data_IF_558055334304
#
_entry.id   IF_558055334304
#
_cell.length_a   1.000
_cell.length_b   1.000
_cell.length_c   1.000
_cell.angle_alpha   90.00
_cell.angle_beta   90.00
_cell.angle_gamma   90.00
#
_symmetry.space_group_name_H-M   'P 1'
#
loop_
_entity.id
_entity.type
_entity.pdbx_description
1 polymer ?
#
# COMPACT_ATOMS: atom_id res chain seq x y z
N UNK A 1 -19.96 4.09 11.07
CA UNK A 1 -18.67 3.55 11.81
C UNK A 1 -17.62 3.74 10.39
N UNK A 2 -17.99 3.54 9.46
CA UNK A 2 -17.17 3.73 8.16
C UNK A 2 -16.51 5.29 7.96
N UNK A 3 -17.82 6.30 8.39
CA UNK A 3 -17.66 7.79 8.28
C UNK A 3 -16.53 7.88 9.13
N UNK A 4 -16.96 7.38 10.23
CA UNK A 4 -16.14 8.23 11.60
C UNK A 4 -14.14 7.80 10.61
N UNK A 5 -14.23 6.38 10.62
CA UNK A 5 -12.67 5.27 10.24
C UNK A 5 -12.01 6.95 8.68
N UNK A 6 -12.82 6.97 8.18
CA UNK A 6 -12.20 7.88 6.90
C UNK A 6 -11.92 9.24 7.55
N UNK A 7 -12.96 9.98 8.56
CA UNK A 7 -12.34 11.25 9.16
C UNK A 7 -10.31 10.58 9.95
N UNK A 8 -10.56 9.83 10.86
CA UNK A 8 -9.76 9.77 11.68
C UNK A 8 -7.96 9.28 10.35
N UNK A 9 -8.45 8.23 9.39
CA UNK A 9 -7.35 8.43 8.49
C UNK A 9 -7.22 9.42 7.55
N UNK A 10 -8.11 9.98 7.68
CA UNK A 10 -7.64 12.02 6.41
C UNK A 10 -7.49 12.75 7.71
N UNK A 11 -7.65 12.67 9.24
CA UNK A 11 -6.74 13.43 10.06
C UNK A 11 -5.34 13.45 10.46
N UNK A 12 -4.92 11.48 10.71
CA UNK A 12 -4.03 11.10 10.58
C UNK A 12 -2.74 11.45 9.36
N UNK A 13 -3.15 11.32 8.07
CA UNK A 13 -2.62 11.83 6.51
C UNK A 13 -2.63 13.34 6.71
N UNK A 14 -3.12 14.05 7.25
CA UNK A 14 -3.08 15.47 7.27
C UNK A 14 -1.90 15.76 8.07
N UNK A 15 -1.94 15.18 9.63
CA UNK A 15 -0.66 15.69 10.59
C UNK A 15 0.42 14.58 9.79
N UNK A 16 0.63 13.77 9.45
CA UNK A 16 1.71 13.29 8.98
C UNK A 16 2.22 14.14 7.91
N UNK A 17 1.37 14.76 6.56
CA UNK A 17 1.85 15.37 5.89
C UNK A 17 2.24 17.14 6.31
N UNK A 18 1.48 17.45 7.37
CA UNK A 18 2.39 18.44 8.37
C UNK A 18 3.42 18.11 8.60
N UNK A 19 3.57 17.39 9.59
CA UNK A 19 4.90 16.94 9.70
C UNK A 19 5.90 16.59 8.77
N UNK A 20 5.75 15.90 7.82
CA UNK A 20 6.71 16.19 6.43
C UNK A 20 7.46 16.73 6.02
N UNK A 21 5.76 17.82 5.80
CA UNK A 21 6.35 19.29 5.19
C UNK A 21 6.82 20.43 6.38
N UNK A 22 7.06 20.21 7.85
CA UNK A 22 7.83 20.85 8.66
C UNK A 22 8.92 20.21 8.85
N UNK A 23 9.38 18.69 8.72
CA UNK A 23 10.65 18.63 8.81
C UNK A 23 11.22 19.02 7.49
N UNK A 24 10.91 18.72 6.22
CA UNK A 24 11.79 19.29 5.08
C UNK A 24 11.57 20.93 5.32
N UNK A 25 11.05 21.62 5.28
CA UNK A 25 11.24 23.32 5.56
C UNK A 25 12.35 23.59 6.91
N UNK A 26 12.17 22.34 7.78
CA UNK A 26 13.17 22.53 9.15
C UNK A 26 14.79 22.59 7.97
N UNK A 27 14.81 21.04 7.27
CA UNK A 27 16.00 20.65 6.79
C UNK A 27 16.35 21.83 5.68
N UNK A 28 15.79 22.29 4.86
CA UNK A 28 15.75 23.43 3.74
C UNK A 28 16.34 24.65 4.23
N UNK A 29 15.76 25.17 5.53
CA UNK A 29 16.09 26.63 6.37
C UNK A 29 17.20 25.87 7.28
N UNK A 30 18.08 25.06 7.70
CA UNK A 30 18.99 24.15 7.93
C UNK A 30 20.29 24.60 6.78
N UNK A 31 19.95 23.63 5.55
CA UNK A 31 20.51 23.88 4.61
C UNK A 31 21.12 25.56 4.03
N UNK A 32 19.91 26.21 3.75
CA UNK A 32 20.22 27.85 3.79
C UNK A 32 20.87 28.52 4.90
N UNK A 33 20.79 28.25 6.25
CA UNK A 33 21.94 29.03 7.62
C UNK A 33 22.87 28.19 7.50
N UNK A 34 23.56 26.91 7.05
CA UNK A 34 24.87 26.72 6.63
C UNK A 34 25.52 27.06 5.26
N UNK A 35 24.71 27.42 4.42
CA UNK A 35 25.05 27.98 3.31
C UNK A 35 25.18 29.84 3.17
N UNK A 36 24.96 30.07 4.85
CA UNK A 36 24.53 31.69 4.51
C UNK A 36 25.59 32.06 5.60
N UNK A 37 26.19 30.95 6.27
CA UNK A 37 27.15 31.43 8.03
C UNK A 37 28.16 32.46 7.13
N UNK A 38 28.00 33.69 7.71
CA UNK A 38 28.93 34.41 7.12
C UNK A 38 30.85 34.11 7.11
N UNK A 39 31.44 33.94 6.10
CA UNK A 39 32.80 33.67 5.94
C UNK A 39 33.63 34.95 6.70
N UNK A 40 33.97 34.67 7.95
CA UNK A 40 34.86 35.97 8.48
C UNK A 40 35.97 36.75 7.73
N UNK A 41 35.53 38.06 7.68
CA UNK A 41 36.18 39.23 6.63
C UNK A 41 37.55 38.55 6.16
N UNK A 42 38.58 38.53 5.52
CA UNK A 42 40.75 38.23 5.54
C UNK A 42 40.75 39.24 6.28
N UNK A 43 40.95 39.24 7.41
CA UNK A 43 42.24 40.26 7.54
C UNK A 43 43.72 39.86 7.05
N UNK A 44 44.13 39.90 6.19
CA UNK A 44 45.58 40.49 5.58
C UNK A 44 46.25 39.21 5.32
N UNK A 45 46.32 38.66 4.65
CA UNK A 45 47.12 38.17 3.29
C UNK A 45 48.41 37.53 3.87
N UNK A 46 49.55 38.01 4.94
CA UNK A 46 50.70 37.50 5.55
C UNK A 46 50.06 36.69 6.45
N UNK A 47 48.95 37.11 7.45
CA UNK A 47 48.46 35.56 8.05
C UNK A 47 47.87 34.16 6.89
N UNK A 48 47.19 34.36 5.77
CA UNK A 48 46.97 33.55 4.44
C UNK A 48 47.62 32.95 4.25
N UNK A 49 49.26 32.83 4.26
CA UNK A 49 50.46 32.50 3.60
C UNK A 49 51.27 31.34 4.42
N UNK A 50 50.95 32.17 6.39
CA UNK A 50 51.26 31.19 7.38
C UNK A 50 49.87 30.17 7.74
N UNK A 51 49.12 30.79 7.23
CA UNK A 51 47.44 29.73 7.54
C UNK A 51 47.72 28.88 6.91
N UNK A 52 48.01 28.74 5.89
CA UNK A 52 48.29 27.56 4.19
C UNK A 52 48.93 26.45 5.01
N UNK A 53 50.36 27.05 5.50
CA UNK A 53 50.98 25.94 6.08
C UNK A 53 50.95 26.05 7.75
N UNK A 54 49.94 26.55 7.88
CA UNK A 54 49.50 25.93 9.39
C UNK A 54 47.81 24.94 9.14
N UNK A 55 47.25 25.48 8.05
CA UNK A 55 46.49 24.31 7.61
C UNK A 55 46.61 23.36 6.95
N UNK A 56 47.68 23.05 6.34
CA UNK A 56 47.98 21.46 6.21
C UNK A 56 48.08 21.05 7.86
N UNK A 57 46.74 20.62 8.46
CA UNK A 57 46.54 19.76 9.61
C UNK A 57 47.64 18.81 9.60
N UNK A 58 47.75 18.14 10.78
CA UNK A 58 49.05 17.66 11.01
C UNK A 58 48.46 16.18 10.73
N UNK A 59 48.81 15.30 9.90
CA UNK A 59 48.48 14.00 9.59
C UNK A 59 47.60 13.02 11.02
N UNK A 60 48.49 13.66 11.83
CA UNK A 60 47.88 13.03 13.24
C UNK A 60 46.36 13.54 13.67
N UNK A 61 46.42 15.23 13.28
CA UNK A 61 45.37 15.77 13.90
C UNK A 61 43.59 15.60 12.80
N UNK A 62 44.51 15.31 11.72
CA UNK A 62 43.89 14.53 10.67
C UNK A 62 43.24 13.06 11.31
N UNK A 63 44.00 12.28 11.48
CA UNK A 63 43.25 11.23 11.94
C UNK A 63 42.66 10.73 13.30
N UNK A 64 42.68 11.89 14.23
CA UNK A 64 42.23 11.84 15.01
C UNK A 64 40.82 12.40 14.53
N UNK A 65 40.53 13.89 13.94
CA UNK A 65 39.36 13.71 13.69
C UNK A 65 38.79 12.81 13.39
N UNK A 66 39.33 12.08 12.09
CA UNK A 66 38.42 10.99 11.27
C UNK A 66 38.15 10.38 12.95
N UNK A 67 38.92 9.98 13.96
CA UNK A 67 38.69 9.09 14.99
C UNK A 67 37.33 9.30 15.58
N UNK A 68 37.30 10.72 15.78
CA UNK A 68 36.07 11.42 16.34
C UNK A 68 34.87 11.28 15.33
N UNK A 69 34.92 11.40 14.57
CA UNK A 69 33.79 10.96 13.40
C UNK A 69 33.57 9.38 13.19
N UNK A 70 33.94 8.78 13.41
CA UNK A 70 33.55 7.30 12.99
C UNK A 70 32.50 6.65 14.10
N UNK A 71 32.58 6.74 15.30
CA UNK A 71 31.62 6.67 15.98
C UNK A 71 30.42 7.22 15.54
N UNK A 72 30.15 8.21 15.60
CA UNK A 72 28.65 8.96 15.24
C UNK A 72 28.22 8.43 13.94
N UNK A 73 29.00 8.39 12.48
CA UNK A 73 28.88 7.89 11.93
C UNK A 73 28.52 6.48 11.52
N UNK A 74 29.40 5.68 12.19
CA UNK A 74 28.31 4.32 12.25
C UNK A 74 27.39 4.16 12.90
N UNK A 75 27.38 4.86 14.33
CA UNK A 75 25.82 4.49 14.68
C UNK A 75 24.36 5.20 14.15
N UNK A 76 24.67 6.15 12.83
CA UNK A 76 24.06 6.58 12.24
C UNK A 76 23.59 5.86 11.29
N UNK A 77 24.61 4.53 10.38
CA UNK A 77 24.20 4.31 10.01
C UNK A 77 23.70 2.67 10.09
N UNK A 78 23.22 2.78 11.57
CA UNK A 78 22.80 1.20 12.07
C UNK A 78 21.53 1.81 12.24
N UNK A 79 21.54 3.17 12.57
CA UNK A 79 19.96 3.70 12.90
C UNK A 79 18.74 3.59 11.27
N UNK A 80 20.12 3.81 9.98
CA UNK A 80 19.50 3.97 8.64
C UNK A 80 19.18 2.26 8.58
N UNK A 81 19.54 1.39 8.73
CA UNK A 81 19.33 0.16 8.33
C UNK A 81 18.21 -0.27 8.92
N UNK A 82 18.49 -0.06 10.39
CA UNK A 82 17.43 -0.38 11.29
C UNK A 82 15.66 0.08 10.80
N UNK A 83 15.79 1.38 10.15
CA UNK A 83 14.58 1.73 9.30
C UNK A 83 14.12 0.66 8.11
N UNK A 84 15.13 0.06 7.98
CA UNK A 84 14.70 -0.84 6.37
C UNK A 84 14.19 -2.13 7.05
N UNK A 85 14.08 -2.18 8.13
CA UNK A 85 13.15 -3.81 8.90
C UNK A 85 11.91 -3.79 8.38
N UNK A 86 11.19 -2.52 8.73
CA UNK A 86 9.61 -2.63 8.54
C UNK A 86 9.44 -3.04 7.27
N UNK A 87 10.41 -2.13 5.93
CA UNK A 87 10.27 -2.68 4.49
C UNK A 87 10.63 -4.30 4.14
N UNK A 88 11.81 -4.78 4.68
CA UNK A 88 12.12 -5.98 4.75
C UNK A 88 10.58 -6.49 4.81
N UNK A 89 10.23 -6.84 6.44
CA UNK A 89 9.38 -7.48 6.70
C UNK A 89 8.01 -7.71 6.00
N UNK A 90 7.35 -6.12 5.24
CA UNK A 90 6.37 -6.00 4.12
C UNK A 90 6.72 -6.10 2.98
N UNK A 91 8.27 -6.46 2.85
CA UNK A 91 8.12 -7.57 1.40
C UNK A 91 8.30 -8.55 1.34
N UNK A 92 9.21 -9.37 2.48
CA UNK A 92 8.79 -10.35 2.62
C UNK A 92 7.31 -11.40 3.36
N UNK A 93 6.49 -11.36 3.67
CA UNK A 93 5.12 -10.99 3.79
C UNK A 93 4.72 -11.52 2.51
N UNK A 94 4.81 -12.74 2.13
CA UNK A 94 3.84 -13.54 1.23
C UNK A 94 2.84 -12.80 1.13
N UNK A 95 2.09 -12.12 -0.17
CA UNK A 95 1.20 -11.75 -0.57
C UNK A 95 -0.39 -12.21 -0.33
N UNK A 96 -0.50 -13.25 1.13
CA UNK A 96 -1.55 -13.72 1.51
C UNK A 96 -2.21 -12.89 2.20
N UNK A 97 -1.40 -12.05 2.93
CA UNK A 97 -2.28 -11.12 3.38
C UNK A 97 -3.13 -9.89 2.96
N UNK A 98 -3.94 -10.37 1.90
CA UNK A 98 -5.39 -10.02 0.80
C UNK A 98 -6.27 -9.55 1.86
N UNK A 99 -5.90 -10.04 3.31
CA UNK A 99 -7.47 -10.14 3.92
C UNK A 99 -6.98 -8.83 4.89
N UNK A 100 -5.86 -7.98 4.85
CA UNK A 100 -5.93 -6.27 5.36
C UNK A 100 -6.74 -5.73 3.91
N UNK A 101 -7.53 -5.79 4.31
CA UNK A 101 -8.63 -4.63 3.40
C UNK A 101 -8.37 -3.33 3.38
N UNK A 102 -6.48 -2.45 4.02
CA UNK A 102 -6.33 -1.53 4.12
C UNK A 102 -5.46 -1.18 2.67
N UNK A 103 -5.87 -0.02 1.76
CA UNK A 103 -5.83 0.20 0.80
C UNK A 103 -3.96 -0.02 0.67
N UNK A 104 -3.22 -1.01 -0.28
CA UNK A 104 -2.07 -0.84 -1.15
C UNK A 104 -1.27 0.39 -1.03
N UNK A 105 -1.91 1.36 -1.45
CA UNK A 105 -1.49 2.78 -2.08
C UNK A 105 -1.31 3.38 -0.63
N UNK A 106 -1.56 2.87 0.93
CA UNK A 106 -1.12 3.43 1.88
C UNK A 106 0.02 3.18 2.25
N UNK A 107 0.63 2.04 2.44
CA UNK A 107 1.57 0.61 2.50
C UNK A 107 3.12 1.70 1.32
N UNK A 108 2.53 1.85 0.09
CA UNK A 108 3.28 2.18 -0.85
C UNK A 108 3.90 4.08 -0.37
N UNK A 109 2.74 4.58 0.39
CA UNK A 109 2.96 6.00 0.20
C UNK A 109 3.50 6.05 1.46
N UNK A 110 3.72 5.28 2.18
CA UNK A 110 4.57 5.72 4.22
C UNK A 110 5.95 4.82 3.77
N UNK A 111 6.23 4.14 2.35
CA UNK A 111 7.07 3.69 2.36
C UNK A 111 8.25 3.76 1.50
N UNK A 112 7.93 4.84 0.66
CA UNK A 112 8.70 5.93 0.03
C UNK A 112 9.56 6.95 0.86
N UNK A 113 9.04 7.80 1.39
CA UNK A 113 9.46 8.36 2.51
C UNK A 113 10.76 7.56 3.81
N UNK A 114 10.09 6.66 4.04
CA UNK A 114 11.31 5.56 4.68
C UNK A 114 12.31 5.39 3.90
N UNK A 115 12.45 4.83 2.76
CA UNK A 115 13.42 4.47 1.87
C UNK A 115 14.16 5.43 1.48
N UNK A 116 14.00 7.00 1.48
CA UNK A 116 14.32 7.81 0.57
C UNK A 116 15.33 8.78 1.75
N UNK A 117 14.85 8.96 2.93
CA UNK A 117 15.13 9.40 4.31
C UNK A 117 16.65 8.49 4.59
N UNK A 118 16.32 7.00 4.65
CA UNK A 118 17.36 6.13 4.60
C UNK A 118 18.57 5.97 4.12
N UNK A 119 18.71 6.23 2.86
CA UNK A 119 19.28 6.52 1.84
C UNK A 119 20.16 7.91 2.09
N UNK A 120 19.43 8.90 2.30
CA UNK A 120 20.22 9.99 2.38
C UNK A 120 21.03 9.64 4.06
N UNK A 121 20.17 9.63 4.51
CA UNK A 121 21.12 9.27 5.88
C UNK A 121 22.09 7.93 5.81
N UNK A 122 22.31 7.08 5.26
CA UNK A 122 23.70 6.28 4.93
C UNK A 122 24.67 7.20 4.13
N UNK A 123 23.89 7.55 3.08
CA UNK A 123 25.01 8.17 2.09
C UNK A 123 25.87 9.70 3.18
N UNK A 124 25.20 10.32 3.86
CA UNK A 124 25.66 11.15 4.66
C UNK A 124 26.08 10.58 6.02
N UNK A 125 26.19 9.39 6.25
CA UNK A 125 27.01 8.96 7.55
C UNK A 125 28.46 8.40 6.34
N UNK A 126 28.56 7.76 5.28
CA UNK A 126 29.46 7.23 4.43
C UNK A 126 30.33 8.32 4.49
N UNK A 127 29.62 9.95 3.63
CA UNK A 127 30.21 11.47 3.79
C UNK A 127 30.73 11.64 5.03
N UNK A 128 29.89 11.38 6.53
CA UNK A 128 30.52 11.72 7.78
C UNK A 128 32.31 11.06 8.02
N UNK A 129 32.01 9.83 7.82
CA UNK A 129 32.96 8.86 7.90
C UNK A 129 34.26 9.30 7.34
N UNK A 130 33.69 9.69 6.08
CA UNK A 130 35.26 9.71 4.86
C UNK A 130 35.46 11.13 4.75
N UNK A 131 35.15 12.18 5.63
CA UNK A 131 35.14 13.24 5.48
C UNK A 131 34.72 14.34 4.21
N UNK A 132 33.81 13.63 3.88
CA UNK A 132 33.51 14.15 2.56
C UNK A 132 32.16 15.24 3.01
N UNK A 133 31.96 16.02 1.36
CA UNK A 133 31.00 16.89 2.07
C UNK A 133 30.07 17.37 3.21
N UNK A 134 30.45 18.22 4.05
CA UNK A 134 30.17 18.73 5.36
C UNK A 134 28.70 18.91 5.41
N UNK A 135 28.59 19.27 4.31
CA UNK A 135 26.83 19.92 4.41
C UNK A 135 26.06 18.57 4.59
N UNK A 136 26.02 17.54 3.87
CA UNK A 136 25.55 16.41 3.89
C UNK A 136 25.40 15.74 5.13
N UNK A 137 26.67 15.91 5.81
CA UNK A 137 26.86 15.13 7.08
C UNK A 137 26.39 15.69 7.75
N UNK A 138 25.78 16.98 7.98
CA UNK A 138 25.12 17.53 8.89
C UNK A 138 23.77 17.51 8.38
N UNK A 139 23.15 17.89 7.52
CA UNK A 139 21.97 17.10 7.02
C UNK A 139 21.34 16.52 7.16
N UNK A 140 22.32 14.89 7.10
CA UNK A 140 21.70 13.74 7.47
C UNK A 140 22.02 13.73 8.73
N UNK A 141 22.33 14.20 9.83
CA UNK A 141 22.53 14.21 11.23
C UNK A 141 21.53 14.73 11.55
N UNK A 142 20.44 15.91 11.03
CA UNK A 142 19.36 16.64 11.57
C UNK A 142 18.17 15.33 10.77
N UNK A 143 18.42 14.91 10.19
CA UNK A 143 17.44 13.85 9.33
C UNK A 143 16.71 12.68 10.32
N UNK A 144 18.15 12.32 11.36
CA UNK A 144 18.30 11.19 11.53
C UNK A 144 17.45 11.60 13.28
N UNK A 145 17.28 13.01 13.41
CA UNK A 145 16.23 13.73 14.56
C UNK A 145 14.88 13.51 14.23
N UNK A 146 14.83 13.66 12.72
CA UNK A 146 12.90 13.73 12.52
C UNK A 146 12.68 12.77 12.86
N UNK A 147 11.19 13.30 13.51
CA UNK A 147 10.02 12.07 14.04
C UNK A 147 9.61 11.38 12.51
N UNK A 148 10.03 11.38 12.09
CA UNK A 148 9.48 10.34 9.97
C UNK A 148 9.93 9.03 9.93
N UNK A 149 10.38 8.45 10.94
CA UNK A 149 10.88 7.30 10.87
C UNK A 149 11.08 6.05 12.56
N UNK A 150 10.43 5.11 12.12
CA UNK A 150 11.01 3.87 13.55
C UNK A 150 11.36 4.21 14.30
N UNK A 151 13.08 4.47 13.76
CA UNK A 151 14.29 4.23 14.45
C UNK A 151 14.55 5.73 15.43
N UNK A 152 13.41 6.66 15.42
CA UNK A 152 13.94 7.99 15.63
C UNK A 152 13.70 8.09 17.06
N UNK A 153 13.55 7.02 18.06
CA UNK A 153 13.74 7.07 19.45
C UNK A 153 15.66 7.20 19.80
N UNK A 154 15.98 6.17 18.89
CA UNK A 154 17.41 6.09 18.23
C UNK A 154 18.43 6.98 18.21
N UNK A 155 17.83 7.81 16.86
CA UNK A 155 17.86 8.13 16.30
C UNK A 155 18.53 9.96 16.97
N UNK A 156 17.59 10.72 17.59
CA UNK A 156 17.82 11.64 18.53
C UNK A 156 18.91 11.70 18.99
N UNK A 157 19.29 10.48 20.21
CA UNK A 157 20.48 10.57 20.94
C UNK A 157 22.10 10.66 20.07
N UNK A 158 21.13 9.66 18.68
CA UNK A 158 22.79 9.43 17.78
C UNK A 158 23.25 10.85 16.65
N UNK A 159 21.75 11.55 16.86
CA UNK A 159 21.82 12.65 15.69
C UNK A 159 22.42 14.01 16.54
N UNK A 160 22.47 14.26 17.62
CA UNK A 160 22.96 14.96 18.68
C UNK A 160 24.28 14.66 18.73
N UNK A 161 24.79 13.33 19.00
CA UNK A 161 26.12 13.29 19.39
C UNK A 161 26.82 13.92 17.58
N UNK A 162 26.67 13.03 16.86
CA UNK A 162 26.89 13.38 15.45
C UNK A 162 26.93 15.36 15.19
N UNK A 163 26.09 15.65 15.38
CA UNK A 163 26.21 17.35 15.21
C UNK A 163 27.10 17.96 16.26
N UNK A 164 27.25 17.39 17.43
CA UNK A 164 28.07 18.04 18.63
C UNK A 164 29.63 17.49 18.16
N UNK A 165 29.66 16.41 17.51
CA UNK A 165 31.00 16.03 16.63
C UNK A 165 31.46 17.14 15.39
N UNK A 166 30.13 16.97 14.74
CA UNK A 166 30.83 18.02 13.50
C UNK A 166 30.92 19.58 13.96
N UNK A 167 30.36 20.05 14.82
CA UNK A 167 30.11 21.21 15.61
C UNK A 167 31.74 21.56 15.98
N UNK A 168 32.71 20.72 16.30
CA UNK A 168 33.90 20.85 16.68
C UNK A 168 35.21 21.30 15.69
N UNK A 169 35.62 22.73 15.73
CA UNK A 169 36.45 23.38 15.24
C UNK A 169 37.42 22.67 14.47
N UNK A 170 38.24 21.45 15.02
CA UNK A 170 38.85 20.27 15.03
C UNK A 170 38.45 19.57 13.86
N UNK A 171 37.08 19.19 13.90
CA UNK A 171 36.40 18.05 12.91
C UNK A 171 35.57 19.37 11.56
N UNK A 172 35.44 20.52 11.27
CA UNK A 172 35.31 21.39 10.43
C UNK A 172 36.60 21.67 9.58
N UNK A 173 37.65 22.23 10.27
CA UNK A 173 39.02 22.17 9.49
C UNK A 173 39.55 20.87 8.99
N UNK A 174 39.06 19.38 9.13
CA UNK A 174 39.56 18.33 8.45
C UNK A 174 38.89 18.50 7.31
N UNK A 175 37.09 18.66 7.21
CA UNK A 175 36.55 18.36 6.32
C UNK A 175 36.83 19.70 5.27
N UNK A 176 37.32 21.00 5.72
CA UNK A 176 38.09 22.26 4.52
C UNK A 176 39.13 21.29 3.83
N UNK A 177 39.86 20.70 5.37
CA UNK A 177 41.36 20.08 4.41
C UNK A 177 41.73 19.04 3.36
N UNK A 178 40.49 18.53 3.50
CA UNK A 178 40.12 17.19 2.60
C UNK A 178 39.47 17.75 0.89
N UNK A 179 38.31 18.73 1.05
CA UNK A 179 37.98 19.38 0.02
C UNK A 179 39.04 20.42 -0.85
N UNK A 180 39.53 20.75 0.14
CA UNK A 180 41.35 21.32 -0.89
C UNK A 180 41.81 20.43 -1.41
N UNK A 181 42.25 19.43 -0.93
CA UNK A 181 42.96 18.34 -1.45
C UNK A 181 42.38 17.85 -2.59
N UNK A 182 41.23 17.96 -2.53
CA UNK A 182 40.41 17.49 -4.39
C UNK A 182 40.65 18.38 -5.07
N UNK A 183 40.46 19.79 -4.95
CA UNK A 183 40.42 20.95 -5.79
C UNK A 183 42.10 20.94 -6.37
N UNK A 184 43.07 20.75 -5.46
CA UNK A 184 44.58 20.67 -6.06
C UNK A 184 44.42 19.49 -6.99
N UNK A 185 44.11 18.15 -6.75
CA UNK A 185 44.47 16.86 -7.41
C UNK A 185 43.84 17.21 -8.68
N UNK A 186 42.58 17.84 -8.80
CA UNK A 186 42.17 18.47 -10.21
C UNK A 186 43.16 19.35 -10.93
N UNK A 187 43.92 19.29 -10.52
CA UNK A 187 45.14 20.08 -11.67
C UNK A 187 44.88 22.03 -11.42
N UNK A 188 43.85 22.37 -10.47
CA UNK A 188 43.95 24.24 -10.32
C UNK A 188 45.58 24.18 -10.32
N UNK A 189 45.70 25.13 -11.06
CA UNK A 189 46.77 25.91 -10.93
C UNK A 189 47.17 27.04 -9.61
N UNK A 190 47.59 26.66 -8.61
CA UNK A 190 47.62 28.09 -7.50
C UNK A 190 47.68 29.45 -7.55
N UNK A 191 48.22 30.14 -8.95
CA UNK A 191 48.05 31.18 -9.05
C UNK A 191 47.56 32.11 -10.26
N UNK A 192 46.10 31.24 -10.24
CA UNK A 192 45.00 31.48 -10.63
C UNK A 192 44.04 31.61 -9.51
N UNK A 193 44.10 32.07 -8.69
CA UNK A 193 42.53 32.11 -7.81
C UNK A 193 41.89 33.48 -8.11
N UNK A 194 41.15 32.60 -9.00
CA UNK A 194 39.57 33.47 -9.26
C UNK A 194 39.09 33.85 -8.02
N UNK A 195 39.23 35.08 -7.42
CA UNK A 195 38.42 35.17 -6.24
C UNK A 195 36.83 34.96 -6.62
N UNK A 196 36.56 34.51 -7.83
CA UNK A 196 35.79 33.58 -7.86
C UNK A 196 35.65 32.01 -7.98
N UNK A 197 35.73 31.73 -6.44
CA UNK A 197 35.22 30.27 -6.39
C UNK A 197 33.89 30.00 -7.29
N UNK A 198 34.05 29.40 -8.37
CA UNK A 198 32.86 29.05 -9.60
C UNK A 198 32.13 28.86 -8.10
N UNK A 199 30.95 29.66 -7.95
CA UNK A 199 29.88 29.48 -7.47
C UNK A 199 28.88 28.13 -8.53
N UNK A 200 29.42 26.96 -8.38
CA UNK A 200 28.59 25.92 -8.64
C UNK A 200 27.52 25.68 -7.29
N UNK A 201 26.10 27.60 -7.31
CA UNK A 201 25.90 27.56 -6.49
C UNK A 201 24.97 25.72 -6.28
N UNK A 202 25.28 25.83 -4.53
CA UNK A 202 24.80 24.84 -4.22
C UNK A 202 23.30 24.22 -4.33
N UNK A 203 22.43 25.49 -4.67
CA UNK A 203 21.42 26.23 -4.51
C UNK A 203 20.52 25.26 -6.03
N UNK A 204 21.02 24.77 -7.11
CA UNK A 204 20.23 23.98 -7.87
C UNK A 204 19.96 22.49 -7.31
N UNK A 205 20.87 21.70 -6.80
CA UNK A 205 21.25 20.66 -5.93
C UNK A 205 20.28 20.63 -5.07
N UNK A 206 20.36 21.67 -4.00
CA UNK A 206 19.32 21.55 -2.68
C UNK A 206 17.97 21.98 -2.89
N UNK A 207 18.00 23.03 -3.83
CA UNK A 207 16.47 23.37 -3.89
C UNK A 207 15.80 21.71 -5.48
N UNK A 208 16.79 21.15 -5.74
CA UNK A 208 16.57 19.55 -6.86
C UNK A 208 15.93 19.32 -5.26
N UNK A 209 16.63 18.77 -4.59
CA UNK A 209 16.16 17.84 -3.83
C UNK A 209 15.29 18.31 -2.86
N UNK A 210 14.86 19.48 -2.65
CA UNK A 210 13.82 20.56 -1.83
C UNK A 210 12.84 20.89 -2.52
N UNK A 211 12.37 20.57 -4.22
CA UNK A 211 11.87 20.91 -4.96
C UNK A 211 11.04 19.36 -5.18
N UNK A 212 11.43 18.38 -5.05
CA UNK A 212 11.45 17.02 -5.77
C UNK A 212 9.91 16.29 -4.51
N UNK A 213 10.54 16.58 -2.91
CA UNK A 213 9.63 16.46 -2.35
C UNK A 213 8.19 17.20 -2.41
N UNK A 214 8.19 18.24 -2.79
CA UNK A 214 7.14 19.88 -2.94
C UNK A 214 6.39 19.52 -4.24
N UNK A 215 7.70 19.17 -5.39
CA UNK A 215 6.44 18.60 -6.53
C UNK A 215 5.61 17.25 -6.12
N UNK A 216 6.34 16.18 -5.60
CA UNK A 216 5.71 14.81 -5.67
C UNK A 216 4.22 15.47 -4.42
N UNK A 217 4.15 16.08 -3.49
CA UNK A 217 3.33 16.12 -2.83
C UNK A 217 2.36 16.85 -3.79
N UNK A 218 2.75 17.73 -4.56
CA UNK A 218 1.75 18.43 -5.51
C UNK A 218 0.69 17.31 -6.10
N UNK A 219 1.38 16.80 -6.32
CA UNK A 219 1.34 15.41 -7.78
C UNK A 219 0.76 14.08 -7.14
N UNK A 220 0.49 14.38 -5.33
CA UNK A 220 -0.20 13.66 -4.86
C UNK A 220 -2.01 14.16 -4.00
N UNK A 221 -1.31 15.71 -4.28
CA UNK A 221 -2.77 16.10 -3.98
C UNK A 221 -3.54 16.09 -5.28
N UNK A 222 -2.70 16.72 -6.61
CA UNK A 222 -3.71 16.57 -7.95
C UNK A 222 -4.18 15.09 -8.05
N UNK A 223 -3.41 14.09 -7.71
CA UNK A 223 -3.45 12.87 -7.77
C UNK A 223 -4.87 12.48 -6.87
N UNK A 224 -4.60 12.75 -6.05
CA UNK A 224 -5.95 12.93 -4.55
C UNK A 224 -7.61 13.53 -5.01
N UNK A 225 -7.05 14.19 -6.15
CA UNK A 225 -8.20 15.39 -6.52
C UNK A 225 -8.62 14.67 -7.73
N UNK A 226 -7.82 14.03 -8.35
CA UNK A 226 -8.61 13.32 -9.67
C UNK A 226 -9.51 11.98 -9.54
N UNK A 227 -8.52 11.41 -8.24
CA UNK A 227 -9.58 10.35 -7.84
C UNK A 227 -10.73 11.01 -7.16
N UNK A 228 -11.12 11.86 -6.81
CA UNK A 228 -11.60 12.48 -6.11
C UNK A 228 -12.94 12.94 -6.83
N UNK A 229 -12.41 13.25 -8.06
CA UNK A 229 -13.20 13.75 -9.01
C UNK A 229 -13.97 12.31 -10.30
N UNK A 230 -13.10 11.81 -9.60
CA UNK A 230 -12.84 9.95 -11.14
C UNK A 230 -13.86 9.24 -9.99
N UNK A 231 -14.26 9.49 -8.81
CA UNK A 231 -14.60 8.55 -7.65
C UNK A 231 -16.68 9.27 -7.88
N UNK A 232 -16.48 10.80 -8.04
CA UNK A 232 -17.99 11.84 -8.07
C UNK A 232 -18.33 11.02 -9.60
N UNK A 233 -17.79 10.65 -10.71
CA UNK A 233 -18.27 10.16 -12.07
C UNK A 233 -18.54 8.68 -11.91
N UNK A 234 -17.98 8.01 -11.41
CA UNK A 234 -18.64 6.97 -11.14
C UNK A 234 -19.30 6.11 -10.26
N UNK A 235 -20.19 7.11 -9.29
CA UNK A 235 -20.93 6.65 -8.18
C UNK A 235 -21.98 7.11 -9.06
N UNK A 236 -22.75 5.47 -9.03
CA UNK A 236 -24.47 5.63 -9.92
C UNK A 236 -25.21 6.57 -9.30
N UNK A 237 -25.63 7.51 -9.87
CA UNK A 237 -26.53 8.59 -9.78
C UNK A 237 -27.36 8.00 -8.44
N UNK A 238 -26.97 9.10 -7.13
CA UNK A 238 -27.95 8.41 -6.37
C UNK A 238 -29.17 8.23 -6.57
N UNK A 239 -29.76 7.11 -6.76
CA UNK A 239 -31.18 6.87 -6.92
C UNK A 239 -32.18 7.82 -6.45
N UNK A 240 -32.58 8.64 -6.95
CA UNK A 240 -32.99 9.93 -6.10
C UNK A 240 -34.44 8.72 -6.09
N UNK A 241 -34.62 8.65 -5.05
CA UNK A 241 -36.11 7.58 -5.05
C UNK A 241 -37.35 8.18 -6.09
N UNK A 242 -37.45 7.32 -7.21
CA UNK A 242 -37.86 7.11 -8.47
C UNK A 242 -39.51 6.70 -8.45
N UNK A 243 -40.21 7.14 -7.46
CA UNK A 243 -41.67 6.64 -8.07
C UNK A 243 -41.65 7.41 -9.53
N UNK A 244 -42.72 7.32 -10.56
CA UNK A 244 -43.15 7.82 -11.33
C UNK A 244 -41.75 8.15 -12.72
N UNK A 245 -41.53 7.19 -13.16
CA UNK A 245 -41.36 7.32 -14.38
C UNK A 245 -41.51 6.56 -15.62
N UNK A 246 -42.77 5.78 -16.31
CA UNK A 246 -42.60 4.75 -17.71
C UNK A 246 -41.45 5.38 -18.23
N UNK A 247 -40.97 4.52 -19.04
CA UNK A 247 -40.77 3.98 -20.69
C UNK A 247 -39.83 5.33 -21.48
N UNK A 248 -38.37 5.28 -21.41
CA UNK A 248 -37.76 5.20 -22.14
C UNK A 248 -36.43 4.45 -22.50
N UNK A 249 -36.53 3.65 -23.69
CA UNK A 249 -35.47 3.05 -23.99
C UNK A 249 -34.36 3.58 -24.79
N UNK A 250 -33.42 3.88 -23.96
CA UNK A 250 -32.06 4.46 -24.03
C UNK A 250 -31.30 3.35 -24.02
N UNK A 251 -30.64 2.82 -24.71
CA UNK A 251 -29.32 1.75 -25.29
C UNK A 251 -28.20 2.35 -24.73
N UNK A 252 -28.24 2.61 -23.28
CA UNK A 252 -26.80 2.55 -22.72
C UNK A 252 -25.90 1.40 -22.75
N UNK A 253 -24.39 1.20 -23.48
CA UNK A 253 -24.07 0.44 -23.79
C UNK A 253 -23.45 0.39 -22.03
N UNK A 254 -24.01 -0.80 -21.78
CA UNK A 254 -23.77 -1.71 -20.52
C UNK A 254 -22.00 -2.12 -20.26
N UNK A 255 -21.45 -1.32 -19.57
CA UNK A 255 -19.84 -2.17 -19.25
C UNK A 255 -19.73 -3.35 -19.49
N UNK A 256 -18.64 -3.67 -20.63
CA UNK A 256 -18.66 -5.19 -20.77
C UNK A 256 -18.48 -5.98 -19.38
N UNK A 257 -19.57 -6.63 -18.77
CA UNK A 257 -19.45 -7.64 -17.57
C UNK A 257 -18.23 -8.29 -17.61
N UNK A 258 -17.46 -9.00 -16.69
CA UNK A 258 -16.22 -9.81 -16.97
C UNK A 258 -16.96 -10.96 -17.02
N UNK A 259 -16.70 -11.85 -18.22
CA UNK A 259 -17.15 -13.33 -18.41
C UNK A 259 -16.90 -13.99 -17.03
N UNK A 260 -18.02 -14.18 -16.78
CA UNK A 260 -18.10 -15.57 -15.90
C UNK A 260 -17.31 -16.51 -15.59
N UNK A 261 -16.43 -17.00 -14.49
CA UNK A 261 -16.43 -18.13 -14.03
C UNK A 261 -16.96 -19.48 -14.10
N UNK A 262 -18.28 -19.16 -13.77
CA UNK A 262 -19.05 -20.14 -13.48
C UNK A 262 -20.46 -19.36 -14.24
N UNK A 263 -20.84 -21.12 -15.00
CA UNK A 263 -22.21 -20.52 -15.96
C UNK A 263 -22.99 -21.27 -15.15
N UNK A 264 -24.58 -21.66 -15.42
CA UNK A 264 -25.40 -22.22 -14.25
C UNK A 264 -26.53 -22.94 -15.63
N UNK A 265 -26.09 -24.29 -15.75
CA UNK A 265 -26.24 -25.13 -17.20
C UNK A 265 -27.49 -25.84 -16.22
N UNK A 266 -28.35 -26.67 -16.98
CA UNK A 266 -29.80 -27.50 -16.55
C UNK A 266 -29.22 -28.46 -15.73
N UNK A 267 -27.60 -28.92 -15.47
CA UNK A 267 -27.66 -29.69 -14.36
C UNK A 267 -26.79 -29.24 -13.40
N UNK A 268 -26.35 -28.16 -13.19
CA UNK A 268 -25.63 -27.34 -12.12
C UNK A 268 -25.13 -26.20 -12.68
N UNK A 269 -23.76 -25.78 -11.73
CA UNK A 269 -22.97 -25.07 -11.93
C UNK A 269 -21.66 -25.80 -13.18
N UNK A 270 -21.61 -25.16 -14.09
CA UNK A 270 -20.64 -25.37 -15.27
C UNK A 270 -19.10 -24.37 -14.90
N UNK A 271 -18.48 -24.74 -15.96
CA UNK A 271 -16.78 -24.17 -15.61
C UNK A 271 -17.31 -22.70 -16.84
N UNK A 272 -17.14 -21.60 -16.76
CA UNK A 272 -17.99 -20.50 -17.42
C UNK A 272 -16.93 -19.94 -18.71
N UNK A 273 -17.33 -19.37 -19.61
CA UNK A 273 -16.34 -18.72 -20.87
C UNK A 273 -15.64 -17.76 -20.61
N UNK A 274 -14.48 -17.91 -18.93
CA UNK A 274 -13.61 -17.25 -18.95
C UNK A 274 -12.42 -18.18 -18.84
N UNK A 275 -12.77 -19.81 -18.48
CA UNK A 275 -11.96 -20.69 -18.76
C UNK A 275 -11.97 -21.36 -19.74
N UNK A 276 -12.73 -21.29 -20.81
CA UNK A 276 -13.46 -22.02 -21.92
C UNK A 276 -12.40 -20.95 -22.85
N UNK A 277 -12.74 -19.90 -23.11
CA UNK A 277 -12.13 -19.01 -24.33
C UNK A 277 -10.60 -18.91 -24.44
N UNK A 278 -9.87 -19.09 -23.28
CA UNK A 278 -8.14 -19.48 -22.99
C UNK A 278 -7.58 -20.50 -23.83
N UNK A 279 -8.29 -21.29 -24.42
CA UNK A 279 -8.03 -22.62 -24.98
C UNK A 279 -6.70 -23.28 -24.21
N UNK A 280 -6.95 -23.00 -22.88
CA UNK A 280 -6.09 -23.51 -21.49
C UNK A 280 -6.22 -24.51 -21.15
N UNK A 281 -7.44 -25.28 -21.43
CA UNK A 281 -8.31 -26.61 -21.21
C UNK A 281 -8.72 -26.88 -22.52
N UNK A 282 -8.39 -28.39 -22.55
CA UNK A 282 -8.81 -29.57 -23.41
C UNK A 282 -10.65 -29.82 -23.26
N UNK A 283 -10.93 -29.93 -24.31
CA UNK A 283 -12.02 -29.97 -23.96
C UNK A 283 -13.49 -31.05 -23.42
N UNK A 284 -11.98 -32.12 -23.36
CA UNK A 284 -12.38 -33.31 -22.61
C UNK A 284 -11.91 -33.03 -21.18
N UNK A 285 -10.90 -32.14 -20.62
CA UNK A 285 -10.81 -31.48 -18.96
C UNK A 285 -12.00 -30.50 -18.75
N UNK A 286 -12.46 -29.68 -19.79
CA UNK A 286 -13.44 -29.10 -19.58
C UNK A 286 -15.03 -29.57 -19.12
N UNK A 287 -15.18 -30.98 -19.90
CA UNK A 287 -16.54 -31.80 -19.21
C UNK A 287 -15.89 -32.44 -18.34
N UNK A 288 -15.27 -33.02 -17.71
CA UNK A 288 -14.46 -33.43 -17.00
C UNK A 288 -14.94 -32.77 -15.74
N UNK A 289 -14.64 -31.64 -15.83
CA UNK A 289 -14.87 -30.37 -14.58
C UNK A 289 -15.96 -30.03 -14.19
N UNK A 290 -16.68 -29.99 -15.35
CA UNK A 290 -18.49 -29.51 -15.45
C UNK A 290 -18.87 -30.65 -14.98
N UNK A 291 -18.37 -31.92 -14.78
CA UNK A 291 -18.80 -33.00 -14.38
C UNK A 291 -18.36 -33.08 -12.20
N UNK A 292 -17.39 -33.01 -12.39
CA UNK A 292 -16.80 -32.61 -11.16
C UNK A 292 -17.41 -31.40 -10.29
N UNK A 293 -17.61 -30.35 -10.71
CA UNK A 293 -18.63 -29.25 -10.41
C UNK A 293 -20.04 -29.55 -10.16
N UNK A 294 -20.39 -30.18 -11.26
CA UNK A 294 -22.02 -30.63 -10.52
C UNK A 294 -22.10 -31.76 -9.37
N UNK A 295 -21.00 -32.54 -9.96
CA UNK A 295 -21.19 -33.87 -8.50
C UNK A 295 -21.41 -32.88 -7.18
N UNK A 296 -20.33 -32.34 -6.92
CA UNK A 296 -19.35 -31.37 -5.85
C UNK A 296 -20.95 -30.38 -5.29
N UNK A 297 -21.36 -29.92 -6.45
CA UNK A 297 -22.49 -29.22 -6.22
C UNK A 297 -23.61 -29.96 -5.72
N UNK A 298 -24.20 -31.08 -6.31
CA UNK A 298 -25.44 -32.19 -5.55
C UNK A 298 -24.93 -32.43 -4.03
N UNK A 299 -23.56 -32.71 -3.27
CA UNK A 299 -23.61 -32.61 -2.41
C UNK A 299 -23.77 -31.54 -1.13
N UNK A 300 -22.87 -30.48 -1.94
CA UNK A 300 -23.48 -29.75 -1.15
C UNK A 300 -24.86 -29.28 -1.02
N UNK A 301 -25.70 -29.13 -1.83
CA UNK A 301 -27.40 -29.50 -1.64
C UNK A 301 -27.86 -30.29 -0.49
N UNK A 302 -27.16 -31.64 -0.51
CA UNK A 302 -27.65 -31.97 0.53
C UNK A 302 -27.44 -31.72 1.56
N UNK A 303 -26.04 -31.40 2.05
CA UNK A 303 -25.43 -31.10 2.89
C UNK A 303 -26.29 -30.06 3.53
N UNK A 304 -26.70 -28.30 2.57
CA UNK A 304 -27.41 -27.47 2.98
C UNK A 304 -28.49 -28.01 3.31
N UNK A 305 -29.42 -28.51 3.40
CA UNK A 305 -30.55 -29.47 3.21
C UNK A 305 -30.82 -30.12 4.30
N UNK A 306 -29.51 -30.61 4.84
CA UNK A 306 -29.37 -31.25 5.95
C UNK A 306 -29.73 -30.15 7.47
N UNK A 307 -28.59 -28.96 6.88
CA UNK A 307 -28.64 -27.67 7.88
C UNK A 307 -29.78 -26.74 7.73
N UNK A 308 -30.74 -26.99 7.15
CA UNK A 308 -31.45 -25.83 6.73
C UNK A 308 -32.93 -26.25 7.62
N UNK A 309 -33.08 -25.06 8.68
CA UNK A 309 -34.71 -24.79 9.12
C UNK A 309 -35.17 -23.83 8.31
N UNK A 310 -36.93 -24.17 8.48
CA UNK A 310 -37.80 -23.40 7.48
C UNK A 310 -39.11 -23.04 8.98
N UNK A 311 -39.36 -21.60 9.04
CA UNK A 311 -40.17 -21.41 9.90
C UNK A 311 -41.20 -20.42 9.50
N UNK A 312 -42.35 -20.25 9.23
CA UNK A 312 -43.05 -19.06 8.74
C UNK A 312 -43.10 -18.07 9.78
N UNK A 313 -43.01 -16.57 9.97
CA UNK A 313 -42.98 -15.83 11.19
C UNK A 313 -44.45 -14.92 11.41
N UNK A 314 -44.52 -14.12 12.18
CA UNK A 314 -45.68 -13.78 12.13
C UNK A 314 -46.23 -13.08 11.52
N UNK A 315 -45.49 -12.21 10.61
CA UNK A 315 -45.89 -11.97 9.11
C UNK A 315 -46.59 -12.55 8.10
N UNK A 316 -46.73 -13.84 8.20
CA UNK A 316 -46.76 -14.60 7.26
C UNK A 316 -45.60 -15.23 6.15
N UNK A 317 -44.33 -14.57 6.13
CA UNK A 317 -43.15 -14.64 5.68
C UNK A 317 -42.07 -15.92 6.16
N UNK A 318 -41.88 -16.76 5.46
CA UNK A 318 -41.19 -17.88 4.78
C UNK A 318 -39.49 -17.68 5.84
N UNK A 319 -39.09 -17.66 6.94
CA UNK A 319 -38.16 -17.43 7.15
C UNK A 319 -36.96 -19.26 6.95
N UNK A 320 -36.16 -19.02 6.38
CA UNK A 320 -35.18 -19.90 5.88
C UNK A 320 -33.65 -19.78 6.59
N UNK A 321 -33.44 -20.29 8.04
CA UNK A 321 -32.55 -21.03 8.67
C UNK A 321 -31.42 -21.28 8.64
N UNK A 322 -30.05 -21.21 7.88
CA UNK A 322 -29.32 -22.31 7.24
C UNK A 322 -27.89 -21.85 8.32
N UNK A 323 -28.24 -23.09 9.51
CA UNK A 323 -26.62 -23.25 10.31
C UNK A 323 -25.68 -23.68 9.44
N UNK A 324 -24.13 -22.48 10.14
CA UNK A 324 -22.93 -23.29 9.67
C UNK A 324 -22.50 -24.38 9.87
N UNK A 325 -21.80 -24.93 8.70
CA UNK A 325 -21.10 -26.69 8.48
C UNK A 325 -20.24 -26.40 7.60
N UNK A 326 -19.21 -25.51 8.56
CA UNK A 326 -17.79 -25.15 7.90
C UNK A 326 -16.44 -26.73 7.75
N UNK A 327 -16.71 -27.60 8.68
CA UNK A 327 -16.28 -28.94 8.28
C UNK A 327 -16.58 -29.51 6.99
N UNK A 328 -17.62 -29.65 6.83
CA UNK A 328 -18.48 -30.66 5.80
C UNK A 328 -18.40 -29.81 4.60
N UNK A 329 -18.28 -28.38 4.83
CA UNK A 329 -18.01 -27.51 3.44
C UNK A 329 -16.70 -27.71 3.21
N UNK A 330 -15.42 -27.87 4.06
CA UNK A 330 -14.61 -27.94 3.49
C UNK A 330 -13.73 -29.61 3.20
N UNK A 331 -14.31 -30.58 3.68
CA UNK A 331 -14.08 -32.10 3.00
C UNK A 331 -15.11 -32.27 1.46
N UNK A 332 -16.31 -31.32 1.21
CA UNK A 332 -16.69 -31.19 -0.39
C UNK A 332 -16.10 -30.25 -0.96
N UNK A 333 -15.29 -29.24 -0.55
CA UNK A 333 -14.14 -28.44 -1.12
C UNK A 333 -12.94 -29.17 -1.85
N UNK A 334 -12.42 -30.05 -0.78
CA UNK A 334 -11.05 -31.00 -0.62
C UNK A 334 -11.54 -31.87 -1.86
N UNK A 335 -12.53 -32.68 -1.56
CA UNK A 335 -12.66 -33.69 -2.90
C UNK A 335 -12.77 -33.29 -4.41
N UNK A 336 -13.89 -31.69 -4.25
CA UNK A 336 -13.32 -31.06 -5.71
C UNK A 336 -12.39 -30.64 -6.21
N UNK A 337 -11.63 -30.40 -4.86
CA UNK A 337 -9.95 -30.10 -5.67
C UNK A 337 -9.17 -31.03 -5.97
N UNK A 338 -9.43 -32.14 -5.11
CA UNK A 338 -8.92 -33.39 -5.47
C UNK A 338 -8.94 -34.15 -6.78
N UNK A 339 -10.37 -34.05 -7.02
CA UNK A 339 -10.78 -34.54 -8.45
C UNK A 339 -10.52 -33.87 -9.85
N UNK A 340 -10.29 -32.15 -9.24
CA UNK A 340 -9.74 -31.15 -10.25
C UNK A 340 -7.81 -31.08 -10.36
N UNK A 341 -7.54 -31.49 -9.75
CA UNK A 341 -6.48 -31.62 -9.51
C UNK A 341 -5.84 -32.48 -10.55
N UNK A 342 -6.43 -33.86 -10.44
CA UNK A 342 -6.33 -34.50 -11.23
C UNK A 342 -6.09 -35.12 -12.36
N UNK A 343 -8.04 -33.89 -12.94
CA UNK A 343 -7.84 -33.38 -14.32
C UNK A 343 -6.88 -32.72 -14.99
N UNK A 344 -6.61 -31.88 -14.61
CA UNK A 344 -5.56 -30.82 -14.71
C UNK A 344 -4.04 -31.12 -13.93
N UNK A 345 -3.27 -31.58 -14.98
CA UNK A 345 -1.83 -32.03 -14.39
C UNK A 345 -1.31 -31.15 -14.46
N UNK A 346 -0.73 -30.07 -14.78
CA UNK A 346 0.05 -29.06 -15.32
C UNK A 346 -0.05 -27.72 -13.79
N UNK A 347 0.34 -27.42 -13.16
CA UNK A 347 1.18 -26.92 -11.99
C UNK A 347 0.26 -25.28 -12.16
N UNK A 348 0.62 -24.57 -13.47
CA UNK A 348 0.31 -23.58 -13.67
C UNK A 348 -1.37 -23.04 -14.12
N UNK A 349 -1.99 -24.46 -15.12
CA UNK A 349 -2.94 -24.57 -15.07
C UNK A 349 -3.77 -24.91 -14.01
N UNK A 350 -3.36 -25.25 -13.18
CA UNK A 350 -4.09 -25.66 -11.84
C UNK A 350 -4.12 -24.19 -10.87
N UNK A 351 -2.99 -23.33 -10.81
CA UNK A 351 -2.89 -22.26 -10.23
C UNK A 351 -4.26 -21.25 -10.75
N UNK A 352 -4.31 -21.29 -12.25
CA UNK A 352 -5.47 -20.63 -12.70
C UNK A 352 -6.56 -20.99 -12.30
N UNK A 353 -6.86 -22.15 -12.92
CA UNK A 353 -8.33 -22.90 -12.44
C UNK A 353 -8.24 -22.44 -10.67
N UNK A 354 -7.91 -22.92 -9.99
CA UNK A 354 -8.07 -22.30 -8.85
C UNK A 354 -8.11 -20.68 -8.24
N UNK A 355 -7.43 -19.76 -8.62
CA UNK A 355 -7.95 -18.83 -8.98
C UNK A 355 -9.35 -18.23 -9.28
N UNK A 356 -9.37 -18.83 -10.85
CA UNK A 356 -10.65 -19.15 -11.42
C UNK A 356 -12.30 -19.28 -10.72
N UNK A 357 -11.70 -20.20 -10.07
CA UNK A 357 -13.06 -20.34 -9.34
C UNK A 357 -12.98 -19.88 -7.87
N UNK A 358 -11.59 -19.73 -7.26
CA UNK A 358 -11.84 -18.91 -5.83
C UNK A 358 -12.88 -17.75 -5.99
N UNK A 359 -12.92 -16.98 -6.90
CA UNK A 359 -13.54 -15.93 -7.03
C UNK A 359 -15.45 -16.40 -7.29
N UNK A 360 -15.68 -17.19 -7.38
CA UNK A 360 -16.87 -17.93 -7.54
C UNK A 360 -17.86 -18.36 -6.24
N UNK A 361 -17.16 -17.38 -5.12
CA UNK A 361 -17.78 -17.70 -3.63
C UNK A 361 -19.10 -17.78 -4.10
N UNK A 362 -19.86 -17.43 -5.02
CA UNK A 362 -21.30 -17.82 -5.49
C UNK A 362 -21.93 -19.56 -5.48
N UNK A 363 -20.90 -20.27 -5.69
CA UNK A 363 -21.34 -21.88 -6.00
C UNK A 363 -21.48 -21.87 -4.85
N UNK A 364 -20.98 -21.63 -3.54
CA UNK A 364 -21.27 -22.71 -2.34
C UNK A 364 -21.85 -21.08 -1.22
N UNK A 365 -22.95 -20.79 -1.75
CA UNK A 365 -23.06 -19.35 -1.13
C UNK A 365 -23.17 -19.59 0.63
N UNK A 366 -23.59 -20.35 1.24
CA UNK A 366 -23.91 -20.93 2.37
C UNK A 366 -23.24 -22.07 3.33
N UNK A 367 -22.81 -22.31 4.64
CA UNK A 367 -22.21 -23.07 4.98
C UNK A 367 -21.38 -22.78 5.88
N UNK A 368 -20.09 -21.45 5.41
CA UNK A 368 -19.02 -21.02 6.28
C UNK A 368 -19.54 -20.10 7.87
N UNK A 369 -21.17 -19.53 7.34
CA UNK A 369 -21.24 -18.73 8.47
C UNK A 369 -22.88 -18.88 8.53
N UNK A 370 -23.87 -18.81 9.71
CA UNK A 370 -24.98 -19.25 9.84
C UNK A 370 -25.84 -17.94 8.78
N UNK A 371 -26.67 -18.27 8.23
CA UNK A 371 -27.29 -16.93 7.17
C UNK A 371 -29.10 -17.46 7.74
N UNK A 372 -29.38 -16.20 7.25
CA UNK A 372 -31.49 -16.20 7.70
C UNK A 372 -31.75 -15.33 6.80
N UNK A 373 -32.57 -16.29 5.93
CA UNK A 373 -33.64 -15.35 4.81
C UNK A 373 -34.57 -15.08 4.85
N UNK A 374 -35.14 -14.57 4.94
CA UNK A 374 -36.53 -13.97 4.72
C UNK A 374 -37.12 -14.00 3.48
N UNK A 375 -38.22 -14.59 3.31
CA UNK A 375 -38.83 -14.71 2.05
C UNK A 375 -40.32 -14.37 1.63
N UNK A 376 -40.67 -13.56 0.53
CA UNK A 376 -42.44 -13.63 1.10
C UNK A 376 -42.87 -12.79 -0.76
N UNK A 377 -43.37 -13.02 -0.68
CA UNK A 377 -44.45 -12.53 -1.97
C UNK A 377 -45.48 -11.53 -1.59
N UNK A 378 -45.19 -10.69 -2.70
CA UNK A 378 -46.84 -9.62 -2.48
C UNK A 378 -47.27 -9.35 -3.84
N UNK A 379 -47.93 -9.89 -4.23
CA UNK A 379 -48.95 -9.52 -5.84
C UNK A 379 -47.81 -10.86 -7.13
N UNK A 380 -47.21 -9.84 -8.10
CA UNK A 380 -46.51 -10.78 -8.91
C UNK A 380 -45.06 -10.97 -8.33
N UNK A 381 -44.20 -10.09 -7.60
CA UNK A 381 -42.87 -9.92 -6.87
C UNK A 381 -42.88 -10.88 -5.78
N UNK A 382 -41.46 -11.54 -5.62
CA UNK A 382 -40.73 -11.99 -4.26
C UNK A 382 -40.04 -10.74 -4.01
N UNK A 383 -39.59 -11.20 -2.84
CA UNK A 383 -39.18 -10.11 -1.80
C UNK A 383 -37.89 -11.04 -1.07
N UNK A 384 -36.60 -10.56 -1.13
CA UNK A 384 -35.28 -11.67 0.02
C UNK A 384 -34.93 -10.90 0.84
N UNK A 385 -35.12 -10.45 2.02
CA UNK A 385 -33.82 -10.34 2.62
C UNK A 385 -32.93 -11.63 3.56
N UNK A 386 -31.93 -10.92 3.45
CA UNK A 386 -30.85 -11.78 4.03
C UNK A 386 -29.56 -11.06 5.26
N UNK A 387 -29.59 -11.82 6.37
CA UNK A 387 -28.96 -11.00 7.73
C UNK A 387 -27.90 -9.93 6.53
N UNK A 388 -26.89 -10.99 5.46
CA UNK A 388 -25.91 -10.11 5.10
C UNK A 388 -25.55 -9.66 3.93
N UNK A 389 -27.08 -9.74 3.32
CA UNK A 389 -27.46 -8.50 2.12
C UNK A 389 -28.36 -7.54 2.28
N UNK A 390 -28.47 -6.48 1.21
CA UNK A 390 -29.43 -6.16 1.35
C UNK A 390 -30.79 -6.67 0.87
N UNK A 391 -32.11 -5.77 1.06
CA UNK A 391 -33.13 -6.64 0.50
C UNK A 391 -33.50 -6.22 -1.22
N UNK A 392 -34.12 -7.38 -1.53
CA UNK A 392 -33.78 -7.29 -2.89
C UNK A 392 -35.34 -8.10 -3.49
N UNK A 393 -35.80 -7.48 -4.42
CA UNK A 393 -37.14 -7.74 -5.04
C UNK A 393 -37.05 -8.38 -6.31
N UNK A 394 -37.56 -8.98 -7.30
CA UNK A 394 -37.58 -9.50 -8.63
C UNK A 394 -38.89 -10.22 -8.74
N UNK A 395 -39.81 -9.96 -9.95
CA UNK A 395 -40.55 -10.54 -10.71
C UNK A 395 -40.73 -11.67 -10.80
N UNK A 396 -39.35 -12.74 -10.92
CA UNK A 396 -39.20 -14.15 -11.06
C UNK A 396 -38.24 -14.58 -10.01
N UNK A 397 -38.35 -15.46 -9.05
CA UNK A 397 -37.84 -15.66 -8.17
C UNK A 397 -36.15 -16.46 -8.67
N UNK A 398 -34.94 -15.46 -8.43
CA UNK A 398 -33.79 -16.22 -9.07
C UNK A 398 -33.10 -17.61 -8.48
N UNK A 399 -33.21 -18.58 -9.63
CA UNK A 399 -32.52 -19.98 -9.43
C UNK A 399 -31.90 -20.81 -8.08
N UNK A 400 -31.50 -19.74 -7.72
CA UNK A 400 -30.53 -20.11 -5.90
C UNK A 400 -31.48 -19.91 -5.16
N UNK A 401 -32.78 -19.02 -5.44
CA UNK A 401 -34.03 -19.23 -4.31
C UNK A 401 -34.85 -19.83 -4.67
N UNK A 402 -34.80 -20.65 -5.34
CA UNK A 402 -35.65 -21.68 -5.88
C UNK A 402 -36.26 -22.86 -5.24
N UNK A 403 -35.23 -23.20 -4.73
CA UNK A 403 -35.05 -24.63 -3.95
C UNK A 403 -35.27 -24.27 -2.09
N UNK A 404 -34.89 -22.90 -2.06
CA UNK A 404 -35.16 -22.40 -0.43
C UNK A 404 -36.74 -21.95 -0.42
N UNK A 405 -37.67 -21.62 -1.74
CA UNK A 405 -39.29 -20.96 -1.65
C UNK A 405 -39.64 -22.22 -1.21
N UNK A 406 -40.52 -21.71 -0.36
CA UNK A 406 -42.04 -22.78 0.11
C UNK A 406 -42.78 -21.70 0.05
N UNK A 407 -43.67 -21.82 -0.51
CA UNK A 407 -45.11 -20.86 0.15
C UNK A 407 -45.57 -21.14 1.12
N UNK A 408 -46.11 -20.21 1.57
CA UNK A 408 -46.00 -20.33 3.39
C UNK A 408 -47.66 -20.97 3.41
N UNK A 409 -47.95 -22.20 4.06
CA UNK A 409 -49.62 -23.06 4.11
C UNK A 409 -50.45 -22.01 4.52
N UNK A 410 -51.51 -22.10 3.38
CA UNK A 410 -52.57 -21.27 3.51
C UNK A 410 -53.18 -21.02 4.69
N UNK A 411 -52.92 -19.74 5.44
CA UNK A 411 -53.75 -19.47 6.94
C UNK A 411 -54.98 -20.54 7.19
N UNK A 412 -55.01 -21.49 7.95
CA UNK A 412 -56.19 -22.15 8.18
C UNK A 412 -57.10 -21.20 8.76
N UNK A 413 -58.01 -21.01 8.07
CA UNK A 413 -59.18 -19.79 7.97
C UNK A 413 -59.86 -20.50 9.25
N UNK A 414 -59.61 -19.36 10.76
CA UNK A 414 -60.32 -19.90 11.92
C UNK A 414 -61.04 -19.64 11.95
#
# INVERSE_FOLDING_TARGET
MFALLGHISLIVLILFAVGLAFCLALAIIFIAIGLTLPHPPPREERIAERAIERAALSPEEFEAAKRRVRGPALAMLLVALLNCVPLIVVFFSDGDAVLFSEPTWFIMLTALPVVVTSCLVIFGAICMRDLRWYGLAVAASILVLAPCHYGFVLGIPVGIWALVVLTRANTWQAFQARSGRFALAAGGKPDSLPAAQPRLTSIPLVALCALTPLMFIAALIAFKLWIATYSAEFLPPKEATRHDLATSKSDVSRPAIPPEAVTWGATGPQVGPLLRLNHMFSQEQLDKLDQALAKTYQEYLAAERDHTTRKTNELGRSVITIKAFPKEMGEIENRFWTEADAIVPDNSERGTLRYALKFAGDIFRYGQSESTIEMWRSGTWYYVKSNNDSDYSWPELPRIYQGLWQPPEPEKQH
#
